data_IF_236932636128
#
_entry.id   IF_236932636128
#
_cell.length_a   1.000
_cell.length_b   1.000
_cell.length_c   1.000
_cell.angle_alpha   90.00
_cell.angle_beta   90.00
_cell.angle_gamma   90.00
#
_symmetry.space_group_name_H-M   'P 1'
#
loop_
_entity.id
_entity.type
_entity.pdbx_description
1 polymer ?
#
# COMPACT_ATOMS: atom_id res chain seq x y z
N UNK A 1 7.98 23.80 17.23
CA UNK A 1 8.09 22.61 15.96
C UNK A 1 8.74 22.27 15.01
N UNK A 2 9.07 21.56 14.63
CA UNK A 2 9.98 21.59 13.34
C UNK A 2 9.05 21.49 12.11
N UNK A 3 9.14 22.67 11.02
CA UNK A 3 8.73 22.29 9.78
C UNK A 3 9.22 21.48 9.19
N UNK A 4 8.60 20.45 9.00
CA UNK A 4 9.15 18.77 7.66
C UNK A 4 8.90 19.23 5.93
N UNK A 5 10.18 19.06 5.53
CA UNK A 5 9.64 19.37 3.96
C UNK A 5 10.30 17.66 3.40
N UNK A 6 9.20 17.11 2.95
CA UNK A 6 8.86 15.32 2.66
C UNK A 6 9.08 15.26 1.24
N UNK A 7 10.06 14.75 0.64
CA UNK A 7 10.78 14.07 -0.66
C UNK A 7 10.20 12.64 -0.67
N UNK A 8 9.28 12.54 -2.23
CA UNK A 8 9.29 11.13 -1.95
C UNK A 8 10.25 10.89 -2.53
N UNK A 9 10.94 9.63 -2.68
CA UNK A 9 12.38 9.21 -4.01
C UNK A 9 11.75 9.03 -5.02
N UNK A 10 12.55 8.65 -6.09
CA UNK A 10 12.26 8.44 -7.56
C UNK A 10 11.26 9.55 -8.09
N UNK A 11 11.58 10.42 -9.47
CA UNK A 11 11.10 11.06 -9.87
C UNK A 11 9.79 10.68 -10.80
N UNK A 12 9.24 11.48 -11.51
CA UNK A 12 8.40 10.86 -13.26
C UNK A 12 9.68 10.37 -13.66
N UNK A 13 9.11 9.13 -14.04
CA UNK A 13 9.34 7.89 -14.98
C UNK A 13 10.67 7.14 -14.32
N UNK A 14 10.49 7.43 -13.17
CA UNK A 14 11.52 6.80 -12.24
C UNK A 14 10.98 5.96 -11.33
N UNK A 15 10.40 4.39 -11.56
CA UNK A 15 9.71 3.85 -10.79
C UNK A 15 10.74 2.87 -9.34
N UNK A 16 12.04 3.69 -9.25
CA UNK A 16 12.86 3.15 -8.13
C UNK A 16 12.57 1.31 -8.14
N UNK A 17 13.20 0.98 -7.25
CA UNK A 17 13.49 -0.55 -6.74
C UNK A 17 12.13 -1.32 -6.64
N UNK A 18 11.31 -2.73 -7.64
CA UNK A 18 10.43 -3.21 -7.98
C UNK A 18 10.55 -4.00 -7.27
N UNK A 19 9.06 -4.50 -6.14
CA UNK A 19 8.86 -5.99 -5.71
C UNK A 19 7.75 -6.14 -5.41
N UNK A 20 7.07 -7.86 -5.42
CA UNK A 20 6.08 -8.08 -4.82
C UNK A 20 4.88 -7.55 -5.30
N UNK A 21 4.67 -6.87 -6.74
CA UNK A 21 3.46 -5.90 -7.53
C UNK A 21 3.89 -4.48 -7.05
N UNK A 22 4.78 -3.94 -6.90
CA UNK A 22 4.74 -2.87 -5.98
C UNK A 22 6.39 -2.15 -6.95
N UNK A 23 5.52 -0.84 -7.23
CA UNK A 23 7.34 0.09 -7.52
C UNK A 23 7.32 0.55 -5.76
N UNK A 24 8.86 1.23 -5.95
CA UNK A 24 9.07 1.41 -4.61
C UNK A 24 8.17 3.20 -4.84
N UNK A 25 8.53 4.15 -6.00
CA UNK A 25 8.02 5.56 -6.31
C UNK A 25 6.60 5.72 -5.79
N UNK A 26 5.97 4.55 -5.80
CA UNK A 26 4.02 4.62 -5.87
C UNK A 26 4.20 4.00 -4.44
N UNK A 27 5.14 3.22 -3.66
CA UNK A 27 4.39 3.34 -2.32
C UNK A 27 5.07 4.50 -1.36
N UNK A 28 6.29 5.11 -1.74
CA UNK A 28 6.90 6.49 -1.16
C UNK A 28 6.12 7.67 -1.77
N UNK A 29 5.24 7.79 -2.39
CA UNK A 29 4.40 8.98 -2.55
C UNK A 29 3.07 8.77 -1.95
N UNK A 30 2.62 7.39 -1.86
CA UNK A 30 1.68 7.19 -1.12
C UNK A 30 1.54 7.52 0.44
N UNK A 31 2.88 6.72 1.15
CA UNK A 31 3.53 7.35 2.65
C UNK A 31 3.40 8.95 2.86
N UNK A 32 4.42 9.53 1.68
CA UNK A 32 4.16 11.34 1.50
C UNK A 32 3.41 11.95 1.72
N UNK A 33 2.16 11.46 0.73
CA UNK A 33 0.57 11.80 1.17
C UNK A 33 0.17 11.68 2.20
N UNK A 34 0.05 10.52 3.01
CA UNK A 34 -0.51 10.21 4.49
C UNK A 34 0.66 10.95 4.94
N UNK A 35 1.65 11.17 4.98
CA UNK A 35 2.68 12.09 6.45
C UNK A 35 1.87 13.92 5.92
N UNK A 36 1.50 13.88 4.82
CA UNK A 36 1.39 15.49 4.61
C UNK A 36 -0.21 15.53 5.03
N UNK A 37 -1.31 14.37 4.83
CA UNK A 37 -2.35 14.63 5.33
C UNK A 37 -2.76 14.84 7.18
N UNK A 38 -1.80 13.80 7.35
CA UNK A 38 -1.80 13.94 9.33
C UNK A 38 -0.89 14.86 9.85
N UNK A 39 -0.08 15.66 9.11
CA UNK A 39 0.78 16.78 9.84
C UNK A 39 0.53 18.37 9.33
N UNK A 40 -0.06 18.00 8.05
CA UNK A 40 -1.43 19.22 8.42
C UNK A 40 -0.55 20.76 7.64
N UNK A 41 -0.25 21.50 8.21
CA UNK A 41 0.76 22.49 7.70
C UNK A 41 1.95 23.01 8.59
N UNK A 42 2.20 21.60 9.19
CA UNK A 42 3.98 21.54 9.50
C UNK A 42 4.47 20.41 8.94
N UNK A 43 4.04 20.62 7.34
CA UNK A 43 4.30 19.72 6.63
C UNK A 43 4.56 19.84 5.22
N UNK A 44 5.54 20.13 4.42
CA UNK A 44 5.45 20.76 2.74
C UNK A 44 5.75 19.33 1.78
N UNK A 45 5.36 18.74 1.71
CA UNK A 45 5.66 17.93 0.10
C UNK A 45 6.39 18.39 -0.98
N UNK A 46 7.77 18.12 -1.51
CA UNK A 46 8.58 17.96 -2.78
C UNK A 46 7.40 17.54 -4.13
N UNK A 47 7.99 18.28 -5.03
CA UNK A 47 7.21 18.25 -6.74
C UNK A 47 7.67 16.37 -6.53
N UNK A 48 6.33 15.67 -6.96
CA UNK A 48 6.43 14.41 -7.21
C UNK A 48 6.63 13.81 -8.64
N UNK A 49 6.73 15.09 -9.42
CA UNK A 49 7.66 15.26 -10.76
C UNK A 49 8.72 15.26 -11.18
N UNK A 50 9.33 15.55 -10.06
CA UNK A 50 10.81 15.83 -9.73
C UNK A 50 11.54 14.82 -9.30
N UNK A 51 12.44 14.63 -10.07
CA UNK A 51 13.91 13.58 -9.57
C UNK A 51 14.68 14.58 -8.62
N UNK A 52 14.44 14.05 -7.61
CA UNK A 52 15.68 15.50 -6.66
C UNK A 52 16.90 14.74 -6.80
N UNK A 53 17.21 13.47 -7.21
CA UNK A 53 18.49 12.91 -7.36
C UNK A 53 19.26 13.13 -8.79
N UNK A 54 18.40 13.05 -10.02
CA UNK A 54 19.03 12.88 -10.99
C UNK A 54 18.95 14.72 -11.66
N UNK A 55 18.09 15.49 -11.30
CA UNK A 55 17.95 16.87 -11.53
C UNK A 55 18.46 18.23 -10.22
N UNK A 56 19.63 17.35 -9.74
CA UNK A 56 20.26 17.88 -8.55
C UNK A 56 19.39 18.86 -8.09
N UNK A 57 17.38 18.27 -7.81
CA UNK A 57 16.82 18.81 -7.03
C UNK A 57 17.06 19.75 -5.56
N UNK A 58 17.26 18.94 -4.90
CA UNK A 58 18.06 19.64 -3.43
C UNK A 58 19.43 20.75 -3.70
N UNK A 59 19.74 21.25 -4.85
CA UNK A 59 20.49 22.12 -4.73
C UNK A 59 19.70 23.30 -5.44
N UNK A 60 18.41 23.72 -6.09
CA UNK A 60 17.92 24.67 -6.29
C UNK A 60 16.84 24.73 -5.17
N UNK A 61 16.47 24.33 -4.44
CA UNK A 61 15.52 23.98 -3.00
C UNK A 61 15.61 25.14 -2.45
N UNK A 62 14.83 26.11 -2.64
CA UNK A 62 14.77 27.11 -1.46
C UNK A 62 13.75 27.35 -0.85
N UNK A 63 14.10 26.52 0.73
CA UNK A 63 13.41 26.89 1.94
C UNK A 63 13.97 26.93 3.07
N UNK A 64 13.29 27.60 4.24
CA UNK A 64 13.99 28.09 5.63
C UNK A 64 14.71 27.20 5.99
N UNK A 65 15.86 27.74 6.33
CA UNK A 65 16.89 26.87 6.65
C UNK A 65 16.73 25.97 8.12
N UNK A 66 15.71 25.94 8.80
CA UNK A 66 15.39 25.44 10.06
C UNK A 66 14.06 24.37 9.73
N UNK A 67 13.51 24.35 8.32
CA UNK A 67 13.08 22.95 8.03
C UNK A 67 14.20 21.88 8.22
N UNK A 68 13.36 20.49 8.16
CA UNK A 68 14.01 19.35 8.55
C UNK A 68 13.30 19.17 7.08
N UNK A 69 14.24 18.25 6.73
CA UNK A 69 14.38 17.39 5.08
C UNK A 69 14.34 15.95 5.36
N UNK A 70 13.19 15.16 5.10
CA UNK A 70 12.79 13.72 5.00
C UNK A 70 13.00 13.07 3.41
N UNK A 71 13.51 12.05 2.76
CA UNK A 71 13.49 11.92 1.68
C UNK A 71 12.89 10.31 1.85
N UNK A 72 11.91 10.00 1.11
CA UNK A 72 11.31 8.38 1.98
C UNK A 72 11.53 7.18 0.85
N UNK A 73 12.66 6.54 0.98
CA UNK A 73 12.43 5.43 0.22
C UNK A 73 12.41 3.99 0.84
N UNK A 74 12.41 2.78 0.02
CA UNK A 74 12.00 1.46 0.34
C UNK A 74 13.58 0.98 0.16
N UNK A 75 14.22 0.07 0.81
CA UNK A 75 15.34 -0.53 0.26
C UNK A 75 14.95 -1.81 -0.05
N UNK A 76 16.08 -2.17 -1.38
CA UNK A 76 15.87 -3.34 -1.91
C UNK A 76 17.21 -4.14 -2.10
N UNK A 77 16.97 -5.71 -2.14
CA UNK A 77 18.30 -6.84 -1.57
C UNK A 77 17.92 -8.24 -1.65
N UNK A 78 18.37 -9.62 -1.42
CA UNK A 78 17.97 -10.17 -1.16
C UNK A 78 16.56 -10.24 -0.15
N UNK A 79 15.76 -11.82 -0.19
CA UNK A 79 14.09 -11.41 -0.07
C UNK A 79 14.55 -11.71 1.62
N UNK A 80 15.44 -12.25 2.44
CA UNK A 80 15.60 -11.94 3.62
C UNK A 80 16.04 -10.58 4.28
N UNK A 81 16.66 -9.98 3.42
CA UNK A 81 16.93 -8.48 3.78
C UNK A 81 15.70 -7.77 4.32
N UNK A 82 15.85 -7.24 5.43
CA UNK A 82 14.52 -6.72 5.98
C UNK A 82 15.37 -5.35 7.23
N UNK A 83 14.17 -4.67 7.69
CA UNK A 83 14.08 -3.42 8.25
C UNK A 83 14.46 -2.33 8.25
N UNK A 84 14.18 -1.37 8.55
CA UNK A 84 14.25 0.36 8.44
C UNK A 84 15.74 0.45 9.09
N UNK A 85 16.11 1.75 8.13
CA UNK A 85 16.83 2.33 8.60
C UNK A 85 17.34 3.87 8.13
N UNK A 86 17.86 4.70 8.49
CA UNK A 86 18.28 6.34 7.92
C UNK A 86 20.24 6.22 7.24
N UNK A 87 19.98 7.63 6.09
CA UNK A 87 21.14 7.40 6.10
C UNK A 87 21.54 9.25 6.24
N UNK A 88 22.17 9.48 6.24
CA UNK A 88 23.28 10.75 6.58
C UNK A 88 24.36 11.06 6.55
N UNK A 89 24.78 12.32 6.31
CA UNK A 89 26.13 12.31 5.86
C UNK A 89 26.73 11.98 6.87
N UNK A 90 28.04 11.15 5.97
CA UNK A 90 29.53 10.03 6.72
C UNK A 90 30.24 11.69 7.15
N UNK A 91 30.42 11.30 8.44
CA UNK A 91 31.31 12.21 8.98
C UNK A 91 30.27 12.93 10.09
N UNK A 92 29.02 12.91 10.15
CA UNK A 92 28.48 13.98 10.97
C UNK A 92 27.76 13.01 11.85
N UNK A 93 27.50 13.53 13.39
CA UNK A 93 27.32 13.22 13.95
C UNK A 93 25.34 12.95 14.17
N UNK A 94 25.05 11.99 14.27
CA UNK A 94 23.44 11.96 14.64
C UNK A 94 22.84 12.82 15.68
N UNK A 95 21.61 13.75 15.34
CA UNK A 95 21.09 14.66 15.76
C UNK A 95 19.72 13.80 16.50
N UNK A 96 19.28 14.80 17.42
CA UNK A 96 17.89 14.17 18.02
C UNK A 96 16.64 13.53 16.95
N UNK A 97 16.81 14.11 15.86
CA UNK A 97 15.60 13.82 15.12
C UNK A 97 16.32 12.88 14.27
N UNK A 98 17.37 12.79 14.11
CA UNK A 98 18.11 11.46 13.09
C UNK A 98 17.74 9.93 14.44
N UNK A 99 18.20 10.23 15.65
CA UNK A 99 18.06 9.44 16.28
C UNK A 99 16.55 8.48 16.77
N UNK A 100 15.77 9.75 17.08
CA UNK A 100 14.40 9.72 17.03
C UNK A 100 13.56 8.64 15.85
N UNK A 101 14.00 9.28 14.26
CA UNK A 101 13.52 9.01 13.27
C UNK A 101 14.12 6.94 13.23
N UNK A 102 15.16 6.61 13.21
CA UNK A 102 15.91 5.79 13.05
C UNK A 102 15.25 4.97 14.43
N UNK A 103 15.25 5.20 15.43
CA UNK A 103 14.09 4.31 16.57
C UNK A 103 12.64 4.53 16.28
N UNK A 104 11.80 5.36 15.93
CA UNK A 104 10.76 4.93 15.71
C UNK A 104 10.03 3.67 14.35
N UNK A 105 10.76 4.00 13.29
CA UNK A 105 11.10 3.23 11.90
C UNK A 105 11.35 1.95 12.60
N UNK A 106 12.71 1.53 13.22
CA UNK A 106 13.26 0.56 13.45
C UNK A 106 12.06 -0.38 14.25
N UNK A 107 11.24 0.47 14.94
CA UNK A 107 10.11 -0.44 15.87
C UNK A 107 9.60 -1.13 14.79
N UNK A 108 9.08 -0.11 13.80
CA UNK A 108 7.90 -0.88 13.16
C UNK A 108 8.32 -1.78 12.04
N UNK A 109 9.69 -1.62 11.41
CA UNK A 109 10.51 -2.40 10.55
C UNK A 109 12.04 -3.01 11.08
N UNK A 110 11.55 -3.86 12.07
CA UNK A 110 12.88 -4.64 12.44
C UNK A 110 13.38 -5.73 11.60
N UNK A 111 15.32 -5.47 11.79
CA UNK A 111 16.02 -6.49 11.73
C UNK A 111 16.80 -5.57 11.07
N UNK A 112 17.43 -4.83 10.56
CA UNK A 112 18.97 -3.18 10.39
C UNK A 112 19.64 -4.11 11.72
N UNK A 113 20.61 -4.16 11.36
CA UNK A 113 21.88 -4.48 12.61
C UNK A 113 22.02 -2.34 12.74
N UNK A 114 22.42 -1.83 11.84
CA UNK A 114 22.25 -0.67 12.41
C UNK A 114 21.61 0.33 11.73
N UNK A 115 21.40 1.35 12.40
CA UNK A 115 19.76 1.88 12.19
C UNK A 115 19.99 3.18 11.48
N UNK A 116 20.97 3.90 11.64
CA UNK A 116 21.77 5.00 11.11
C UNK A 116 22.92 4.42 10.56
N UNK A 117 23.16 5.18 9.56
CA UNK A 117 24.06 4.60 8.36
C UNK A 117 25.15 5.63 7.62
N UNK A 118 26.37 6.70 7.81
CA UNK A 118 27.06 7.58 7.51
C UNK A 118 27.30 7.10 5.96
N UNK A 119 27.00 8.15 4.82
CA UNK A 119 27.29 8.17 3.67
C UNK A 119 27.77 9.03 2.75
N UNK A 120 28.48 8.73 1.76
CA UNK A 120 29.36 10.33 1.08
C UNK A 120 29.28 10.01 -0.31
N UNK A 121 28.76 8.91 -0.40
CA UNK A 121 28.62 8.83 -2.29
C UNK A 121 27.20 9.13 -2.25
N UNK A 122 26.18 9.47 -1.87
CA UNK A 122 24.91 9.70 -2.59
C UNK A 122 24.84 11.29 -2.52
N UNK A 123 24.41 11.96 -4.07
CA UNK A 123 24.24 13.49 -4.12
C UNK A 123 23.37 13.87 -3.23
N UNK A 124 22.27 13.71 -3.17
CA UNK A 124 20.95 14.48 -2.24
C UNK A 124 21.98 14.80 -0.34
N UNK A 125 22.75 13.44 -0.12
CA UNK A 125 23.02 13.93 1.13
C UNK A 125 24.42 15.20 1.23
N UNK A 126 25.09 14.74 0.03
CA UNK A 126 26.20 15.48 -0.03
C UNK A 126 25.71 17.13 -0.51
N UNK A 127 24.43 17.23 -1.02
CA UNK A 127 24.07 18.44 -1.31
C UNK A 127 23.75 19.25 -0.18
N UNK A 128 22.95 18.52 0.27
CA UNK A 128 22.36 18.94 1.68
C UNK A 128 22.60 19.38 2.78
N UNK A 129 23.79 18.74 3.01
CA UNK A 129 24.95 18.97 3.77
C UNK A 129 25.48 20.16 3.87
N UNK A 130 25.71 20.50 2.26
CA UNK A 130 26.91 21.98 1.66
C UNK A 130 25.94 22.95 1.74
N UNK A 131 24.41 22.26 2.01
CA UNK A 131 23.63 23.56 2.07
C UNK A 131 23.30 24.48 3.43
N UNK A 132 24.00 23.54 4.28
CA UNK A 132 23.22 23.83 5.65
C UNK A 132 21.74 22.77 6.03
N UNK A 133 21.50 22.44 5.13
CA UNK A 133 20.12 21.57 5.18
C UNK A 133 20.17 20.51 6.48
N UNK A 134 19.54 20.65 7.46
CA UNK A 134 19.02 19.13 8.33
C UNK A 134 18.34 18.04 7.02
N UNK A 135 19.17 17.05 6.63
CA UNK A 135 18.34 16.17 6.15
C UNK A 135 19.05 14.38 6.48
N UNK A 136 17.80 13.96 6.20
CA UNK A 136 18.23 12.32 6.31
C UNK A 136 16.93 11.23 5.06
N UNK A 137 17.63 10.88 4.98
CA UNK A 137 17.26 9.74 3.52
C UNK A 137 16.51 8.47 4.55
N UNK A 138 15.27 8.29 4.18
CA UNK A 138 14.73 7.02 5.13
C UNK A 138 14.33 5.84 4.49
N UNK A 139 15.07 4.90 4.82
CA UNK A 139 14.58 3.39 4.67
C UNK A 139 13.68 2.78 5.35
N UNK A 140 12.28 2.73 4.82
CA UNK A 140 11.32 2.66 5.12
C UNK A 140 10.34 0.94 5.07
N UNK A 141 11.94 0.30 5.13
CA UNK A 141 11.89 -1.43 5.22
C UNK A 141 12.38 -1.59 3.51
N UNK A 142 12.19 -3.02 3.56
CA UNK A 142 12.19 -3.44 2.52
C UNK A 142 11.30 -3.73 1.08
N UNK A 143 11.65 -3.55 0.15
CA UNK A 143 10.21 -3.54 -1.14
C UNK A 143 10.26 -5.17 -1.43
N UNK A 144 11.62 -5.79 -1.37
CA UNK A 144 11.61 -6.68 -1.89
C UNK A 144 11.52 -8.10 -0.54
N UNK A 145 11.18 -7.28 0.46
CA UNK A 145 10.83 -8.25 1.48
C UNK A 145 9.44 -8.49 1.83
N UNK A 146 8.67 -9.44 1.48
CA UNK A 146 7.48 -9.30 1.82
C UNK A 146 6.70 -8.96 2.66
N UNK A 147 7.66 -9.24 3.88
CA UNK A 147 7.41 -9.29 5.46
C UNK A 147 7.48 -7.72 6.02
N UNK A 148 8.29 -7.17 5.22
CA UNK A 148 8.53 -5.42 5.68
C UNK A 148 7.20 -4.69 4.37
N UNK A 149 7.41 -5.18 3.11
CA UNK A 149 6.36 -4.28 2.37
C UNK A 149 4.71 -4.37 2.81
N UNK A 150 4.67 -5.85 3.75
CA UNK A 150 3.06 -6.41 4.04
C UNK A 150 2.96 -5.02 5.25
N UNK A 151 4.16 -4.96 6.01
CA UNK A 151 3.56 -3.86 7.43
C UNK A 151 3.65 -2.60 6.45
N UNK A 152 4.66 -2.11 5.76
CA UNK A 152 4.84 -0.73 5.26
C UNK A 152 3.08 -0.55 4.37
N UNK A 153 2.14 -1.47 4.05
CA UNK A 153 1.33 -1.44 3.11
C UNK A 153 0.28 -1.26 4.40
N UNK A 154 -0.06 -2.03 5.22
CA UNK A 154 -1.37 -2.58 6.34
C UNK A 154 -0.77 -1.09 7.28
N UNK A 155 0.44 -0.71 7.88
CA UNK A 155 0.48 0.02 9.02
C UNK A 155 1.00 1.72 8.37
N UNK A 156 0.82 1.39 6.86
CA UNK A 156 1.50 3.56 6.01
C UNK A 156 1.09 4.21 7.32
N UNK A 157 -0.49 4.16 8.03
CA UNK A 157 -0.77 5.52 9.10
C UNK A 157 0.36 5.55 9.88
N UNK A 158 0.49 4.69 10.48
CA UNK A 158 1.34 4.48 11.74
C UNK A 158 3.12 4.60 11.15
N UNK A 159 3.11 4.57 9.91
CA UNK A 159 4.29 4.59 10.05
C UNK A 159 4.65 6.19 9.52
N UNK A 160 3.75 6.82 8.51
CA UNK A 160 3.53 8.41 8.66
C UNK A 160 3.24 8.57 10.30
N UNK A 161 2.85 8.79 11.19
CA UNK A 161 2.90 9.06 12.71
C UNK A 161 4.06 8.65 13.08
N UNK A 162 5.14 7.78 12.89
CA UNK A 162 6.45 7.46 13.93
C UNK A 162 7.64 8.71 12.91
N UNK A 163 7.37 8.88 11.51
CA UNK A 163 7.78 9.78 10.63
C UNK A 163 7.96 11.21 11.01
N UNK A 164 6.52 11.73 11.67
CA UNK A 164 5.84 13.40 12.61
C UNK A 164 6.40 13.00 13.28
N UNK A 165 6.57 12.20 14.59
CA UNK A 165 6.51 12.52 15.35
C UNK A 165 8.17 12.30 16.17
N UNK A 166 8.61 11.67 15.23
CA UNK A 166 10.33 12.06 15.33
C UNK A 166 11.02 13.40 15.20
N UNK A 167 9.96 14.42 14.29
CA UNK A 167 10.22 15.95 14.37
C UNK A 167 9.42 16.47 15.62
N UNK A 168 8.36 15.94 16.57
CA UNK A 168 7.50 16.62 17.70
C UNK A 168 6.36 16.98 16.66
N UNK A 169 6.28 16.91 15.51
CA UNK A 169 4.93 16.97 15.18
C UNK A 169 3.53 16.21 15.24
N UNK A 170 2.94 16.38 16.14
CA UNK A 170 1.53 16.07 16.43
C UNK A 170 0.91 16.65 15.45
N UNK A 171 0.26 15.13 14.46
CA UNK A 171 -0.88 15.04 13.73
C UNK A 171 -2.89 15.83 14.52
N UNK A 172 -3.11 16.34 13.88
CA UNK A 172 -4.75 16.79 14.26
C UNK A 172 -5.26 15.36 14.91
N UNK A 173 -5.81 15.52 15.82
CA UNK A 173 -6.60 14.66 16.64
C UNK A 173 -7.09 13.09 15.88
N UNK A 174 -5.84 12.42 16.51
CA UNK A 174 -6.41 10.97 16.53
C UNK A 174 -5.62 10.49 17.62
N UNK A 175 -5.66 9.05 18.54
CA UNK A 175 -4.87 8.98 19.81
C UNK A 175 -3.78 8.30 19.06
N UNK A 176 -2.92 9.05 20.54
CA UNK A 176 -1.35 8.51 20.70
C UNK A 176 -1.46 7.58 21.05
N UNK A 177 -0.84 5.80 20.87
CA UNK A 177 -0.79 5.21 21.22
C UNK A 177 0.76 5.32 22.21
N UNK A 178 0.36 5.25 23.36
CA UNK A 178 1.61 5.68 24.18
C UNK A 178 1.48 3.70 24.40
N UNK A 179 3.21 3.77 24.97
CA UNK A 179 3.46 2.30 25.04
C UNK A 179 3.09 1.38 26.42
N UNK A 180 2.72 0.10 26.50
CA UNK A 180 1.95 -0.22 27.21
C UNK A 180 2.63 -0.45 28.51
N UNK A 181 1.81 0.41 29.01
CA UNK A 181 2.36 -0.34 31.38
C UNK A 181 0.30 -0.64 31.56
N UNK A 182 1.13 -2.46 31.79
CA UNK A 182 -0.24 -2.98 31.42
C UNK A 182 -1.40 -2.36 32.95
N UNK A 183 -2.59 -2.10 32.99
CA UNK A 183 -3.51 -2.31 33.45
C UNK A 183 -4.68 -2.02 32.69
N UNK A 184 -5.99 -2.67 33.04
CA UNK A 184 -7.35 -3.14 32.33
C UNK A 184 -8.30 -2.05 32.95
N UNK A 185 -8.70 -0.96 31.66
CA UNK A 185 -9.89 -0.29 31.44
C UNK A 185 -10.59 0.01 30.17
N UNK A 186 -11.80 -0.65 30.08
CA UNK A 186 -12.71 -0.80 29.12
C UNK A 186 -12.47 0.74 28.19
N UNK A 187 -12.25 0.49 26.77
CA UNK A 187 -12.30 1.64 25.23
C UNK A 187 -13.54 1.06 24.83
N UNK A 188 -14.43 1.91 24.41
CA UNK A 188 -15.25 2.15 23.67
C UNK A 188 -14.96 2.01 21.91
N UNK A 189 -15.53 1.06 21.70
CA UNK A 189 -15.37 0.10 20.75
C UNK A 189 -15.07 0.84 18.94
N UNK A 190 -14.35 0.24 18.76
CA UNK A 190 -13.30 0.28 17.03
C UNK A 190 -14.49 -0.61 16.47
N UNK A 191 -14.78 -0.36 15.55
CA UNK A 191 -15.08 -1.56 14.26
C UNK A 191 -14.52 -2.98 14.05
N UNK A 192 -15.28 -3.65 14.46
CA UNK A 192 -14.94 -4.94 14.76
C UNK A 192 -13.84 -5.73 13.39
N UNK A 193 -12.79 -5.81 13.77
CA UNK A 193 -11.48 -6.56 12.49
C UNK A 193 -12.46 -7.61 13.17
N UNK A 194 -12.66 -8.60 11.97
CA UNK A 194 -13.26 -9.71 11.97
C UNK A 194 -12.02 -10.85 12.85
N UNK A 195 -12.46 -10.61 13.83
CA UNK A 195 -11.59 -12.27 14.83
C UNK A 195 -11.29 -13.18 14.59
N UNK A 196 -10.37 -14.36 13.86
CA UNK A 196 -10.28 -15.52 13.03
C UNK A 196 -11.18 -16.24 14.51
N UNK A 197 -12.34 -16.89 13.97
CA UNK A 197 -12.97 -17.73 15.03
C UNK A 197 -12.63 -19.16 14.61
N UNK A 198 -12.14 -19.27 14.05
CA UNK A 198 -11.47 -20.77 14.02
C UNK A 198 -12.07 -21.51 12.72
N UNK A 199 -12.69 -20.53 11.91
CA UNK A 199 -13.34 -21.70 10.19
C UNK A 199 -12.03 -21.05 9.33
N UNK A 200 -12.35 -21.82 8.31
CA UNK A 200 -11.62 -21.99 6.88
C UNK A 200 -12.20 -20.22 6.56
N UNK A 201 -11.14 -20.00 5.94
CA UNK A 201 -11.22 -19.05 5.22
C UNK A 201 -12.36 -19.02 3.71
N UNK A 202 -13.20 -18.68 3.78
CA UNK A 202 -14.10 -17.98 2.13
C UNK A 202 -14.47 -16.81 1.90
N UNK A 203 -14.71 -17.05 0.22
CA UNK A 203 -14.54 -15.48 -0.16
C UNK A 203 -16.49 -15.95 -0.48
N UNK A 204 -17.32 -14.55 -0.52
CA UNK A 204 -18.31 -14.80 -0.91
C UNK A 204 -18.29 -13.32 -2.16
N UNK A 205 -19.42 -13.23 -2.82
CA UNK A 205 -18.56 -12.25 -3.98
C UNK A 205 -20.30 -12.78 -5.10
N UNK A 206 -20.38 -11.29 -5.83
CA UNK A 206 -21.99 -11.37 -6.04
C UNK A 206 -21.31 -9.87 -7.66
N UNK A 207 -22.20 -10.16 -8.29
CA UNK A 207 -22.13 -9.67 -9.72
C UNK A 207 -23.56 -8.33 -9.88
N UNK A 208 -23.23 -7.52 -10.88
CA UNK A 208 -24.49 -6.80 -11.41
C UNK A 208 -24.07 -7.09 -12.61
N UNK A 209 -24.81 -8.09 -13.90
CA UNK A 209 -25.19 -7.76 -15.54
C UNK A 209 -26.54 -7.59 -15.67
N UNK A 210 -26.57 -7.27 -16.79
CA UNK A 210 -27.73 -6.29 -17.45
C UNK A 210 -28.75 -5.57 -16.81
N UNK A 211 -27.77 -5.02 -16.24
CA UNK A 211 -29.08 -4.14 -14.98
C UNK A 211 -29.65 -4.98 -14.08
N UNK A 212 -29.07 -5.99 -13.62
CA UNK A 212 -29.72 -7.12 -12.90
C UNK A 212 -28.67 -7.40 -11.63
N UNK A 213 -29.04 -7.64 -10.12
CA UNK A 213 -28.12 -8.40 -9.25
C UNK A 213 -28.52 -9.70 -9.59
N UNK A 214 -26.91 -10.66 -9.40
CA UNK A 214 -27.03 -11.93 -9.39
C UNK A 214 -27.12 -12.57 -7.94
N UNK A 215 -27.41 -13.84 -7.84
CA UNK A 215 -27.38 -14.15 -6.93
C UNK A 215 -25.82 -14.11 -5.85
N UNK A 216 -25.48 -14.07 -4.84
CA UNK A 216 -23.90 -14.43 -4.08
C UNK A 216 -24.02 -15.42 -4.45
N UNK A 217 -22.37 -16.03 -4.66
CA UNK A 217 -21.81 -17.15 -5.07
C UNK A 217 -20.55 -17.30 -4.00
N UNK A 218 -20.34 -18.32 -3.35
CA UNK A 218 -19.56 -18.78 -2.14
C UNK A 218 -18.27 -19.82 -2.79
N UNK A 219 -17.11 -19.23 -2.96
CA UNK A 219 -16.16 -20.05 -3.54
C UNK A 219 -16.42 -20.31 -4.70
N UNK A 220 -15.86 -21.91 -5.31
CA UNK A 220 -16.58 -22.39 -6.52
C UNK A 220 -17.52 -23.18 -6.13
N UNK A 221 -18.51 -23.18 -5.38
CA UNK A 221 -19.58 -23.61 -5.48
C UNK A 221 -20.55 -23.60 -6.62
N UNK A 222 -20.33 -22.43 -7.34
CA UNK A 222 -20.79 -21.71 -8.56
C UNK A 222 -20.11 -20.91 -9.55
N UNK A 223 -20.52 -20.26 -10.28
CA UNK A 223 -19.57 -18.51 -11.24
C UNK A 223 -20.89 -17.60 -10.78
N UNK A 224 -20.50 -16.52 -10.94
CA UNK A 224 -20.94 -15.19 -10.60
C UNK A 224 -21.00 -14.63 -12.36
N UNK A 225 -22.33 -14.12 -12.89
CA UNK A 225 -22.48 -13.77 -14.11
C UNK A 225 -23.51 -13.82 -14.20
N UNK A 226 -24.13 -13.81 -16.00
CA UNK A 226 -25.51 -14.18 -16.44
C UNK A 226 -25.02 -15.41 -17.11
N UNK A 227 -24.12 -15.95 -17.66
CA UNK A 227 -23.32 -16.60 -18.05
C UNK A 227 -24.35 -17.25 -19.93
N UNK A 228 -24.93 -15.79 -20.14
CA UNK A 228 -25.91 -15.90 -21.51
C UNK A 228 -25.51 -14.77 -22.30
N UNK A 229 -23.88 -14.26 -22.59
CA UNK A 229 -23.48 -13.33 -23.13
C UNK A 229 -23.89 -11.99 -22.80
N UNK A 230 -24.13 -11.77 -21.41
CA UNK A 230 -24.96 -10.40 -21.05
C UNK A 230 -23.41 -9.92 -20.21
N UNK A 231 -22.68 -9.01 -20.42
CA UNK A 231 -21.38 -8.58 -19.71
C UNK A 231 -21.71 -7.73 -18.24
N UNK A 232 -21.29 -8.34 -17.37
CA UNK A 232 -20.63 -8.30 -15.54
C UNK A 232 -20.26 -6.25 -15.81
N UNK A 233 -21.41 -5.83 -14.93
CA UNK A 233 -20.67 -4.18 -15.04
C UNK A 233 -20.48 -3.58 -13.47
N UNK A 234 -20.79 -4.52 -12.57
CA UNK A 234 -20.22 -4.15 -11.22
C UNK A 234 -20.33 -5.62 -10.26
N UNK A 235 -19.25 -5.80 -9.31
CA UNK A 235 -18.98 -6.84 -8.41
C UNK A 235 -18.62 -6.24 -6.76
N UNK A 236 -19.02 -6.88 -6.39
CA UNK A 236 -19.27 -6.88 -4.31
C UNK A 236 -18.47 -8.52 -4.06
N UNK A 237 -17.75 -8.39 -3.01
CA UNK A 237 -16.46 -9.45 -2.74
C UNK A 237 -16.41 -8.78 -1.48
N UNK A 238 -16.30 -10.15 -0.37
CA UNK A 238 -16.15 -10.17 1.02
C UNK A 238 -15.55 -11.38 1.06
N UNK A 239 -14.90 -11.56 2.41
CA UNK A 239 -14.26 -13.06 3.27
C UNK A 239 -14.87 -12.82 4.80
N UNK A 240 -14.83 -14.17 4.78
CA UNK A 240 -14.80 -14.28 6.73
C UNK A 240 -13.77 -14.09 7.48
N UNK A 241 -12.68 -14.25 6.86
CA UNK A 241 -11.54 -14.09 7.86
C UNK A 241 -10.44 -12.77 6.99
N UNK A 242 -9.21 -12.47 7.57
CA UNK A 242 -8.92 -11.47 6.69
C UNK A 242 -9.25 -10.09 6.27
N UNK A 243 -8.82 -9.29 5.69
CA UNK A 243 -9.54 -8.43 4.63
C UNK A 243 -9.06 -8.37 3.16
N UNK A 244 -10.28 -8.91 2.13
CA UNK A 244 -10.34 -8.34 0.46
C UNK A 244 -10.11 -7.08 0.20
N UNK A 245 -9.30 -6.50 -0.64
CA UNK A 245 -9.68 -5.19 -1.70
C UNK A 245 -9.94 -5.54 -2.71
N UNK A 246 -10.79 -4.97 -4.11
CA UNK A 246 -10.79 -5.35 -5.16
C UNK A 246 -11.15 -3.90 -6.19
N UNK A 247 -10.62 -3.88 -7.39
CA UNK A 247 -11.11 -2.90 -8.30
C UNK A 247 -11.59 -3.79 -9.85
N UNK A 248 -12.18 -3.10 -10.69
CA UNK A 248 -12.21 -3.66 -12.06
C UNK A 248 -12.07 -2.09 -12.95
N UNK A 249 -11.76 -2.54 -14.02
CA UNK A 249 -11.27 -2.09 -15.49
C UNK A 249 -12.76 -1.85 -16.43
N UNK A 250 -13.08 -0.92 -16.33
CA UNK A 250 -14.31 -0.75 -17.17
C UNK A 250 -13.88 -0.64 -18.89
N UNK A 251 -14.23 -1.60 -19.55
CA UNK A 251 -14.14 -1.65 -20.84
C UNK A 251 -13.93 -0.10 -21.69
N UNK A 252 -13.12 -0.31 -22.44
CA UNK A 252 -12.45 1.23 -23.37
C UNK A 252 -12.39 2.52 -22.16
N UNK A 253 -12.55 2.48 -21.08
CA UNK A 253 -11.93 3.52 -19.66
C UNK A 253 -10.40 3.37 -19.21
N UNK A 254 -10.94 3.14 -17.89
CA UNK A 254 -9.57 3.45 -17.04
C UNK A 254 -10.31 2.00 -15.68
N UNK A 255 -9.27 1.62 -15.36
CA UNK A 255 -9.28 1.64 -13.76
C UNK A 255 -9.84 1.96 -12.66
N UNK A 256 -10.79 1.02 -11.95
CA UNK A 256 -11.47 2.11 -11.27
C UNK A 256 -10.70 2.32 -9.54
N UNK A 257 -11.13 3.08 -8.42
CA UNK A 257 -10.55 2.88 -7.30
C UNK A 257 -10.67 1.77 -6.37
N UNK A 258 -9.72 1.33 -5.50
CA UNK A 258 -10.09 -0.20 -5.15
C UNK A 258 -11.15 0.38 -4.27
N UNK A 259 -11.84 -0.85 -4.17
CA UNK A 259 -13.16 -0.68 -2.77
C UNK A 259 -12.75 -2.09 -1.92
N UNK A 260 -13.29 -2.24 -0.98
CA UNK A 260 -13.21 -3.37 0.35
C UNK A 260 -14.45 -3.76 0.79
N UNK A 261 -15.32 -3.13 0.80
CA UNK A 261 -16.91 -3.21 1.28
C UNK A 261 -17.46 -4.33 0.20
N UNK A 262 -18.68 -4.10 1.08
CA UNK A 262 -20.04 -5.59 0.04
C UNK A 262 -21.18 -5.21 0.67
N UNK A 263 -22.01 -3.92 -0.09
CA UNK A 263 -22.83 -3.17 0.45
C UNK A 263 -23.33 -2.73 -1.19
N UNK A 264 -24.07 -3.16 -1.88
CA UNK A 264 -24.82 -2.22 -3.14
C UNK A 264 -25.35 -0.81 -3.09
N UNK A 265 -25.78 0.01 -1.96
CA UNK A 265 -25.99 1.00 -1.44
C UNK A 265 -24.67 1.86 -1.21
N UNK A 266 -23.36 1.57 -0.94
CA UNK A 266 -22.56 2.23 -0.75
C UNK A 266 -21.68 2.08 -2.17
N UNK A 267 -21.78 3.20 -3.27
CA UNK A 267 -21.40 3.45 -4.05
C UNK A 267 -19.85 3.73 -4.40
N UNK A 268 -19.29 4.22 -3.03
CA UNK A 268 -18.01 4.65 -2.68
C UNK A 268 -16.77 3.69 -2.30
N UNK A 269 -17.77 2.77 -1.74
CA UNK A 269 -16.70 1.84 -1.37
C UNK A 269 -17.01 0.27 -1.19
N UNK A 270 -18.35 0.45 -1.58
CA UNK A 270 -19.32 -0.96 -1.01
C UNK A 270 -19.41 -2.28 -2.30
N UNK A 271 -18.61 -1.58 -3.62
CA UNK A 271 -18.62 -2.09 -4.76
C UNK A 271 -18.34 -2.11 -5.98
N UNK A 272 -17.31 -2.57 -6.34
CA UNK A 272 -16.72 -2.27 -8.00
C UNK A 272 -17.07 -2.53 -9.10
N UNK A 273 -17.63 -0.90 -9.79
CA UNK A 273 -18.70 -0.73 -10.94
C UNK A 273 -18.89 0.35 -10.92
N UNK A 274 -19.64 0.68 -12.32
CA UNK A 274 -20.06 1.99 -12.28
C UNK A 274 -21.30 1.90 -13.61
N UNK A 275 -22.08 0.07 -13.70
CA UNK A 275 -22.96 -0.11 -14.20
C UNK A 275 -22.59 -0.02 -16.11
N UNK A 276 -21.04 -0.17 -16.45
CA UNK A 276 -20.67 -0.84 -17.18
C UNK A 276 -19.73 -1.45 -17.91
N UNK A 277 -19.78 -2.47 -19.27
CA UNK A 277 -19.00 -3.31 -18.85
C UNK A 277 -17.93 -3.48 -18.52
N UNK A 278 -17.27 -4.26 -17.79
CA UNK A 278 -16.04 -4.66 -17.19
C UNK A 278 -15.43 -5.56 -18.25
N UNK A 279 -13.52 -5.60 -18.11
CA UNK A 279 -13.27 -6.13 -19.05
C UNK A 279 -11.82 -6.69 -18.36
N UNK A 280 -11.62 -5.94 -16.49
CA UNK A 280 -10.45 -6.76 -15.83
C UNK A 280 -10.76 -6.81 -15.00
N UNK A 281 -10.70 -7.56 -13.54
CA UNK A 281 -10.55 -7.46 -12.42
C UNK A 281 -9.02 -7.72 -11.66
N UNK A 282 -9.11 -6.96 -10.34
CA UNK A 282 -8.01 -7.05 -9.83
C UNK A 282 -8.78 -7.07 -8.02
N UNK A 283 -7.74 -8.29 -7.52
CA UNK A 283 -8.35 -8.73 -6.08
C UNK A 283 -6.88 -8.99 -5.02
N UNK A 284 -6.88 -8.80 -4.16
CA UNK A 284 -5.85 -8.33 -3.34
C UNK A 284 -6.13 -9.17 -1.69
N UNK A 285 -5.85 -10.38 -1.36
CA UNK A 285 -6.59 -10.79 -0.27
C UNK A 285 -4.95 -10.94 0.67
N UNK A 286 -5.64 -9.82 1.98
CA UNK A 286 -4.77 -9.81 3.16
C UNK A 286 -4.62 -10.84 4.48
N UNK A 287 -3.87 -12.04 4.89
CA UNK A 287 -4.28 -12.93 5.44
C UNK A 287 -3.75 -12.84 6.69
N UNK A 288 -4.38 -12.67 7.79
CA UNK A 288 -4.54 -12.59 9.13
C UNK A 288 -3.06 -13.53 9.62
N UNK A 289 -2.66 -12.96 10.39
CA UNK A 289 -0.90 -13.51 10.70
C UNK A 289 -1.06 -14.57 11.57
N UNK A 290 -2.57 -14.68 12.70
CA UNK A 290 -2.82 -15.85 13.71
C UNK A 290 -3.63 -16.87 12.43
N UNK A 291 -4.08 -16.10 11.60
CA UNK A 291 -4.42 -17.60 10.12
C UNK A 291 -3.50 -18.08 9.82
N UNK A 292 -2.45 -17.53 9.40
CA UNK A 292 -1.26 -17.95 8.52
C UNK A 292 -0.55 -18.50 9.38
N UNK A 293 -0.55 -18.85 10.57
CA UNK A 293 0.53 -18.94 11.15
C UNK A 293 -0.18 -20.82 11.70
N UNK A 294 -1.32 -21.33 11.28
CA UNK A 294 -2.44 -22.32 11.63
C UNK A 294 -2.01 -22.96 10.37
N UNK A 295 -2.67 -21.70 9.45
CA UNK A 295 -2.89 -22.43 7.75
C UNK A 295 -2.01 -22.23 6.88
N UNK A 296 -0.82 -20.99 6.66
CA UNK A 296 -0.17 -20.47 6.01
C UNK A 296 -0.64 -19.09 5.24
N UNK A 297 0.48 -18.74 4.58
CA UNK A 297 -0.07 -17.18 3.71
C UNK A 297 -1.29 -17.98 2.75
N UNK A 298 -2.43 -17.20 2.42
CA UNK A 298 -3.45 -17.48 1.56
C UNK A 298 -3.28 -16.24 0.36
N UNK A 299 -3.84 -16.55 -1.01
CA UNK A 299 -4.26 -15.83 -1.92
C UNK A 299 -5.51 -15.73 -2.44
N UNK A 300 -5.90 -14.77 -2.39
CA UNK A 300 -7.31 -15.21 -3.58
C UNK A 300 -7.12 -15.57 -5.03
N UNK A 301 -7.36 -16.61 -5.33
CA UNK A 301 -7.78 -16.92 -6.77
C UNK A 301 -8.82 -16.78 -7.55
N UNK A 302 -8.52 -16.46 -8.97
CA UNK A 302 -9.84 -16.14 -9.24
C UNK A 302 -9.14 -15.80 -11.17
N UNK A 303 -10.28 -16.48 -11.34
CA UNK A 303 -10.63 -15.88 -13.01
C UNK A 303 -11.86 -15.70 -13.50
N UNK A 304 -12.09 -15.13 -14.56
CA UNK A 304 -12.94 -14.57 -15.91
C UNK A 304 -12.93 -15.46 -17.14
N UNK A 305 -14.54 -15.33 -17.30
CA UNK A 305 -14.65 -15.69 -18.98
C UNK A 305 -14.79 -14.44 -19.47
N UNK A 306 -15.01 -14.29 -20.99
CA UNK A 306 -15.11 -13.25 -21.91
C UNK A 306 -16.31 -13.59 -22.58
N UNK A 307 -16.87 -12.29 -23.38
CA UNK A 307 -17.92 -12.97 -23.96
C UNK A 307 -17.71 -13.21 -25.59
N UNK A 308 -16.35 -13.01 -25.82
CA UNK A 308 -15.87 -13.57 -26.84
C UNK A 308 -15.07 -14.73 -27.40
N UNK A 309 -14.74 -15.37 -26.01
CA UNK A 309 -14.17 -16.81 -25.78
C UNK A 309 -15.35 -17.92 -25.15
N UNK A 310 -15.70 -17.24 -24.33
CA UNK A 310 -17.02 -18.35 -23.32
C UNK A 310 -16.09 -19.35 -22.21
N UNK A 311 -14.74 -19.72 -22.51
CA UNK A 311 -14.25 -20.73 -21.54
C UNK A 311 -13.09 -19.17 -20.41
N UNK A 312 -13.16 -19.99 -19.24
CA UNK A 312 -11.90 -19.14 -18.40
C UNK A 312 -10.95 -18.88 -18.64
N UNK A 313 -10.08 -18.06 -18.55
CA UNK A 313 -8.42 -17.36 -18.57
C UNK A 313 -8.07 -18.58 -17.28
N UNK A 314 -6.66 -18.64 -17.65
CA UNK A 314 -6.08 -19.12 -16.38
C UNK A 314 -6.40 -18.70 -15.30
N UNK A 315 -5.88 -18.89 -14.07
CA UNK A 315 -5.71 -18.45 -12.39
C UNK A 315 -5.18 -17.30 -12.49
N UNK A 316 -5.46 -16.10 -12.07
CA UNK A 316 -4.66 -14.99 -11.45
C UNK A 316 -4.75 -15.32 -10.11
N UNK A 317 -3.89 -15.08 -9.35
CA UNK A 317 -3.52 -15.07 -7.85
C UNK A 317 -3.55 -13.50 -7.59
N UNK A 318 -4.18 -13.02 -6.77
CA UNK A 318 -3.82 -11.56 -6.14
C UNK A 318 -3.67 -10.63 -7.44
N UNK A 319 -3.21 -9.80 -6.96
CA UNK A 319 -2.45 -8.97 -8.01
C UNK A 319 -1.21 -9.12 -8.83
N UNK A 320 -0.77 -10.38 -8.44
CA UNK A 320 0.47 -10.50 -9.10
C UNK A 320 0.80 -10.62 -10.13
N UNK A 321 1.94 -10.44 -10.69
CA UNK A 321 2.61 -10.07 -12.19
C UNK A 321 3.91 -10.61 -12.35
N UNK A 322 3.81 -11.54 -11.61
CA UNK A 322 5.34 -12.75 -11.66
C UNK A 322 4.88 -13.92 -12.09
N UNK A 323 5.96 -14.96 -12.71
CA UNK A 323 4.98 -16.71 -13.05
C UNK A 323 3.73 -16.61 -13.72
N UNK A 324 4.09 -15.81 -14.96
CA UNK A 324 2.79 -16.11 -15.55
C UNK A 324 1.48 -15.25 -15.48
N UNK A 325 1.66 -14.34 -14.51
CA UNK A 325 1.03 -13.61 -14.18
C UNK A 325 0.64 -12.35 -14.51
N UNK A 326 -0.64 -11.76 -14.75
CA UNK A 326 -1.15 -10.40 -15.28
C UNK A 326 -1.28 -9.58 -14.32
N UNK A 327 -1.58 -9.54 -13.56
CA UNK A 327 -1.98 -8.91 -12.03
C UNK A 327 -3.35 -8.59 -11.95
N UNK A 328 -4.36 -9.52 -13.19
CA UNK A 328 -5.62 -9.00 -13.07
C UNK A 328 -6.03 -10.01 -13.84
N UNK A 329 -7.44 -11.05 -13.91
CA UNK A 329 -8.11 -11.89 -14.65
C UNK A 329 -8.52 -10.65 -15.50
N UNK A 330 -8.58 -11.36 -17.00
CA UNK A 330 -9.56 -10.30 -17.99
C UNK A 330 -8.70 -10.33 -18.98
N UNK A 331 -8.99 -9.63 -20.23
CA UNK A 331 -8.48 -9.05 -21.45
C UNK A 331 -9.15 -7.77 -21.23
N UNK A 332 -8.08 -6.95 -21.45
CA UNK A 332 -8.76 -5.57 -21.81
C UNK A 332 -8.98 -5.23 -23.28
N UNK A 333 -10.34 -4.46 -23.47
CA UNK A 333 -11.19 -4.45 -24.47
C UNK A 333 -12.41 -5.59 -24.81
N UNK A 334 -12.03 -6.76 -24.00
CA UNK A 334 -13.30 -7.45 -24.12
C UNK A 334 -14.30 -7.86 -22.97
N UNK A 335 -15.20 -7.23 -22.88
CA UNK A 335 -16.45 -7.48 -21.09
C UNK A 335 -16.23 -9.31 -20.88
N UNK A 336 -16.21 -9.24 -19.71
CA UNK A 336 -16.63 -10.44 -18.69
C UNK A 336 -17.65 -11.03 -18.65
N UNK A 337 -18.27 -12.06 -18.75
CA UNK A 337 -20.00 -12.24 -18.91
C UNK A 337 -19.98 -13.67 -17.33
N UNK A 338 -18.54 -14.21 -17.33
CA UNK A 338 -18.17 -15.01 -15.57
C UNK A 338 -17.30 -14.86 -14.76
N UNK A 339 -17.34 -15.09 -13.48
CA UNK A 339 -16.17 -14.82 -12.58
C UNK A 339 -16.30 -15.83 -11.47
N UNK A 340 -15.12 -16.05 -10.95
CA UNK A 340 -15.41 -17.36 -10.30
C UNK A 340 -13.94 -16.86 -9.29
N UNK A 341 -14.26 -16.92 -7.88
CA UNK A 341 -13.24 -16.58 -7.01
C UNK A 341 -13.13 -17.56 -5.74
N UNK A 342 -11.51 -17.78 -4.93
CA UNK A 342 -12.14 -18.89 -3.82
C UNK A 342 -10.69 -18.24 -2.90
#
# INVERSE_FOLDING_TARGET
>A
MAHLFVIAGHGAGDPGACGHGFSEAERVRALATKVKAIGGDNVTLGDFNMDYYQSNGIASLNIPADWQIVELHMDSGVDTARGAHIVIKGGFDPDGFDTALANNLAAIFPGRASKIVGRNDLQNVNVAANRGYGYRLAECGFISNLNDLTVFNNRMDEVARAILGAFGIKGGNTPVLNKPTVTPTPSKPSKPQPTYKGEKLYFEYQVKAGGKNYPPVKDLNDWAGAGDGVAITDIAIRCNVGHVKYRVHVKGKNWLPWVDGYNWNDHNNGYAGCGEPIDGIQIYYDTPSDYAAKYGWQKAQYRVSTLEGREYYDWQYDNETHSGQDGYAGKLGVAIDKFQLF
#
